data_IF_790485054159
#
_entry.id   IF_790485054159
#
_cell.length_a   1.000
_cell.length_b   1.000
_cell.length_c   1.000
_cell.angle_alpha   90.00
_cell.angle_beta   90.00
_cell.angle_gamma   90.00
#
_symmetry.space_group_name_H-M   'P 1'
#
loop_
_entity.id
_entity.type
_entity.pdbx_description
1 polymer ?
#
# COMPACT_ATOMS: atom_id res chain seq x y z
N UNK A 1 -6.73 -5.84 -2.22
CA UNK A 1 -7.63 -5.28 -4.08
C UNK A 1 -8.14 -6.54 -4.61
N UNK A 2 -9.39 -6.31 -4.85
CA UNK A 2 -10.06 -7.42 -5.50
C UNK A 2 -10.51 -6.50 -6.66
N UNK A 3 -10.10 -6.80 -7.94
CA UNK A 3 -10.24 -6.60 -9.49
C UNK A 3 -11.72 -7.21 -9.61
N UNK A 4 -12.81 -6.75 -10.24
CA UNK A 4 -14.12 -6.98 -10.42
C UNK A 4 -14.29 -6.21 -12.12
N UNK A 5 -15.08 -7.72 -12.94
CA UNK A 5 -15.15 -7.06 -14.32
C UNK A 5 -16.49 -7.11 -14.29
N UNK A 6 -17.13 -6.92 -15.70
CA UNK A 6 -18.43 -7.08 -16.04
C UNK A 6 -19.06 -7.04 -15.68
N UNK A 7 -19.06 -5.68 -14.74
CA UNK A 7 -20.53 -5.07 -14.08
C UNK A 7 -21.30 -3.44 -14.34
N UNK A 8 -21.98 -2.93 -14.09
CA UNK A 8 -22.62 -1.57 -13.42
C UNK A 8 -21.97 -1.10 -12.66
N UNK A 9 -20.73 -0.36 -12.59
CA UNK A 9 -19.99 -0.19 -11.55
C UNK A 9 -20.49 0.67 -10.58
N UNK A 10 -21.81 2.13 -11.06
CA UNK A 10 -22.46 2.50 -9.99
C UNK A 10 -23.09 2.09 -9.16
N UNK A 11 -24.07 1.10 -9.80
CA UNK A 11 -24.90 0.40 -9.11
C UNK A 11 -24.20 -1.01 -8.38
N UNK A 12 -23.23 -1.48 -8.45
CA UNK A 12 -22.08 -2.65 -7.81
C UNK A 12 -21.29 -1.45 -6.89
N UNK A 13 -21.55 -0.26 -6.93
CA UNK A 13 -20.42 0.55 -5.64
C UNK A 13 -21.27 0.65 -3.80
N UNK A 14 -22.84 0.99 -5.10
CA UNK A 14 -23.58 1.04 -3.81
C UNK A 14 -24.15 -0.55 -3.15
N UNK A 15 -24.13 -1.33 -4.01
CA UNK A 15 -24.57 -2.72 -3.36
C UNK A 15 -23.05 -2.88 -2.06
N UNK A 16 -21.97 -3.09 -3.08
CA UNK A 16 -21.01 -2.99 -1.96
C UNK A 16 -21.04 -2.22 -0.69
N UNK A 17 -20.90 -0.84 -0.80
CA UNK A 17 -21.21 -0.19 0.48
C UNK A 17 -22.49 -0.65 1.23
N UNK A 18 -23.46 -0.83 1.28
CA UNK A 18 -24.60 -1.38 1.48
C UNK A 18 -24.55 -2.48 2.67
N UNK A 19 -23.60 -3.22 2.13
CA UNK A 19 -22.88 -4.39 2.54
C UNK A 19 -21.82 -4.47 3.55
N UNK A 20 -21.28 -3.42 3.12
CA UNK A 20 -19.88 -3.70 3.73
C UNK A 20 -19.34 -3.95 4.94
N UNK A 21 -20.57 -4.25 6.00
CA UNK A 21 -20.09 -4.87 7.53
C UNK A 21 -20.21 -6.37 7.01
N UNK A 22 -20.80 -6.89 6.40
CA UNK A 22 -21.20 -8.45 6.02
C UNK A 22 -20.06 -8.78 5.32
N UNK A 23 -19.21 -7.95 4.28
CA UNK A 23 -17.77 -8.27 3.45
C UNK A 23 -16.67 -7.88 4.74
N UNK A 24 -16.71 -7.11 5.76
CA UNK A 24 -15.80 -6.91 6.98
C UNK A 24 -15.88 -8.72 7.47
N UNK A 25 -17.14 -8.86 8.28
CA UNK A 25 -16.89 -10.01 8.88
C UNK A 25 -16.74 -11.37 8.33
N UNK A 26 -16.52 -10.91 7.17
CA UNK A 26 -16.68 -12.36 6.14
C UNK A 26 -14.73 -12.43 6.42
N UNK A 27 -14.23 -11.16 5.79
CA UNK A 27 -13.10 -11.07 5.61
C UNK A 27 -12.49 -11.53 7.20
N UNK A 28 -12.61 -10.96 8.52
CA UNK A 28 -11.99 -11.42 9.71
C UNK A 28 -12.37 -12.34 9.95
N UNK A 29 -13.37 -13.24 9.33
CA UNK A 29 -13.42 -14.65 9.50
C UNK A 29 -11.73 -15.82 8.72
N UNK A 30 -11.11 -15.03 8.16
CA UNK A 30 -9.96 -15.40 8.00
C UNK A 30 -8.91 -15.67 8.66
N UNK A 31 -9.01 -14.94 9.62
CA UNK A 31 -7.92 -14.89 10.90
C UNK A 31 -8.44 -15.42 12.23
N UNK A 32 -8.07 -16.52 12.89
CA UNK A 32 -8.71 -16.36 14.24
C UNK A 32 -7.69 -15.67 15.21
N UNK A 33 -6.85 -14.74 15.12
CA UNK A 33 -6.18 -13.70 15.44
C UNK A 33 -6.20 -12.50 15.61
N UNK A 34 -6.46 -12.06 14.22
CA UNK A 34 -6.43 -10.80 14.10
C UNK A 34 -7.15 -10.03 14.81
N UNK A 35 -8.94 -10.32 14.74
CA UNK A 35 -10.21 -10.06 15.42
C UNK A 35 -9.53 -9.59 16.73
N UNK A 36 -9.12 -10.76 17.54
CA UNK A 36 -8.75 -10.55 19.16
C UNK A 36 -7.88 -9.98 19.27
N UNK A 37 -7.10 -9.19 18.89
CA UNK A 37 -6.44 -8.10 18.88
C UNK A 37 -6.70 -7.26 18.29
N UNK A 38 -8.02 -7.06 17.98
CA UNK A 38 -8.95 -5.83 17.42
C UNK A 38 -8.20 -4.82 16.42
N UNK A 39 -7.74 -5.75 15.42
CA UNK A 39 -7.33 -5.81 13.89
C UNK A 39 -7.72 -6.69 12.93
N UNK A 40 -7.24 -7.04 11.83
CA UNK A 40 -8.01 -7.21 10.86
C UNK A 40 -9.04 -6.16 9.61
N UNK A 41 -9.57 -6.54 9.03
CA UNK A 41 -10.17 -5.47 7.80
C UNK A 41 -10.86 -4.53 8.87
N UNK A 42 -10.98 -3.38 8.31
CA UNK A 42 -11.56 -2.25 9.06
C UNK A 42 -12.66 -1.25 7.87
N UNK A 43 -12.26 -1.53 6.75
CA UNK A 43 -12.91 -0.42 5.63
C UNK A 43 -12.95 -1.30 4.70
N UNK A 44 -14.02 -0.89 3.75
CA UNK A 44 -14.35 -1.57 2.47
C UNK A 44 -14.28 0.25 1.65
N UNK A 45 -13.27 -0.09 0.45
CA UNK A 45 -13.81 0.78 -0.53
C UNK A 45 -13.90 0.77 -2.01
N UNK A 46 -14.34 1.00 -3.08
CA UNK A 46 -14.70 1.06 -4.09
C UNK A 46 -13.79 2.12 -4.79
N UNK A 47 -13.49 1.75 -5.92
CA UNK A 47 -13.18 3.06 -7.15
C UNK A 47 -13.09 2.38 -8.69
N UNK A 48 -13.48 3.21 -9.13
CA UNK A 48 -13.84 2.66 -10.72
C UNK A 48 -12.05 2.99 -11.65
N UNK A 49 -11.53 2.03 -12.21
CA UNK A 49 -10.63 2.32 -13.16
C UNK A 49 -10.84 2.36 -14.37
N UNK A 50 -10.81 3.18 -15.54
CA UNK A 50 -11.33 3.78 -16.89
C UNK A 50 -9.62 3.04 -17.66
N UNK A 51 -10.14 2.42 -18.62
CA UNK A 51 -8.85 1.62 -19.66
C UNK A 51 -9.28 2.28 -20.93
N UNK A 52 -8.70 2.42 -21.96
CA UNK A 52 -9.12 2.59 -23.18
C UNK A 52 -9.49 1.74 -24.14
N UNK A 53 -9.89 0.56 -23.15
CA UNK A 53 -11.20 -0.87 -23.37
C UNK A 53 -12.23 -0.86 -23.17
N UNK A 54 -12.19 -0.27 -21.59
CA UNK A 54 -13.49 -0.63 -20.77
C UNK A 54 -12.93 -0.04 -19.15
N UNK A 55 -13.97 -0.32 -18.82
CA UNK A 55 -13.86 0.24 -17.17
C UNK A 55 -13.63 -0.86 -16.29
N UNK A 56 -13.79 -1.44 -15.06
CA UNK A 56 -13.23 -2.21 -14.17
C UNK A 56 -13.42 -1.61 -12.50
N UNK A 57 -14.30 -2.63 -11.85
CA UNK A 57 -14.29 -2.19 -10.29
C UNK A 57 -13.42 -2.54 -9.64
N UNK A 58 -12.53 -1.83 -8.83
CA UNK A 58 -11.75 -2.33 -7.96
C UNK A 58 -12.11 -2.35 -6.62
N UNK A 59 -12.55 -3.61 -5.59
CA UNK A 59 -12.68 -3.09 -4.28
C UNK A 59 -12.12 -3.13 -3.25
N UNK A 60 -11.58 -2.40 -2.42
CA UNK A 60 -10.14 -2.23 -1.42
C UNK A 60 -10.64 -2.65 -0.09
N UNK A 61 -10.16 -3.70 -0.03
CA UNK A 61 -10.29 -3.90 1.57
C UNK A 61 -9.01 -3.38 2.75
N UNK A 62 -9.05 -2.21 3.41
CA UNK A 62 -8.56 -1.81 4.57
C UNK A 62 -8.07 -2.49 5.89
N UNK A 63 -7.10 -2.84 5.93
CA UNK A 63 -6.80 -4.16 6.79
C UNK A 63 -5.40 -3.99 7.69
N UNK A 64 -5.98 -3.83 8.91
CA UNK A 64 -4.70 -3.66 10.15
C UNK A 64 -4.16 -5.25 10.41
N UNK A 65 -2.86 -5.17 9.96
CA UNK A 65 -1.96 -6.67 10.01
C UNK A 65 -1.55 -6.31 11.55
N UNK A 66 -2.04 -5.21 12.27
CA UNK A 66 -0.57 -5.13 13.26
C UNK A 66 1.57 -5.25 12.93
N UNK A 67 1.93 -5.46 13.74
CA UNK A 67 2.96 -5.52 13.50
C UNK A 67 3.49 -6.72 12.59
N UNK A 68 2.19 -7.32 11.95
CA UNK A 68 2.88 -8.67 10.93
C UNK A 68 3.10 -7.97 9.66
N UNK A 69 3.96 -8.45 9.00
CA UNK A 69 3.67 -7.75 7.59
C UNK A 69 2.75 -7.91 6.92
N UNK A 70 2.06 -9.44 6.81
CA UNK A 70 0.86 -9.16 6.46
C UNK A 70 -0.06 -9.88 5.13
N UNK A 71 1.02 -10.08 4.52
CA UNK A 71 0.58 -10.37 2.91
C UNK A 71 -0.32 -11.11 2.62
N UNK A 72 0.14 -12.28 3.84
CA UNK A 72 -0.36 -13.88 2.96
C UNK A 72 -2.12 -13.38 4.04
N UNK A 73 -2.00 -13.25 4.90
CA UNK A 73 -3.40 -12.94 5.62
C UNK A 73 -4.68 -11.91 4.70
N UNK A 74 -3.53 -11.12 3.95
CA UNK A 74 -4.30 -10.13 3.17
C UNK A 74 -4.82 -10.28 1.73
N UNK A 75 -4.33 -11.43 1.44
CA UNK A 75 -4.56 -11.93 0.07
C UNK A 75 -5.22 -13.40 0.38
N UNK A 76 -5.36 -14.21 1.28
CA UNK A 76 -6.48 -14.74 2.52
C UNK A 76 -7.62 -14.69 2.47
N UNK A 77 -7.79 -13.03 3.21
CA UNK A 77 -8.97 -11.89 3.23
C UNK A 77 -9.78 -11.78 1.95
N UNK A 78 -8.91 -11.27 0.90
CA UNK A 78 -9.73 -11.45 -0.76
C UNK A 78 -10.13 -12.03 -1.41
N UNK A 79 -9.73 -13.31 -1.03
CA UNK A 79 -9.86 -14.58 -1.51
C UNK A 79 -11.12 -14.96 -1.36
N UNK A 80 -11.26 -14.98 0.34
CA UNK A 80 -12.48 -15.61 0.85
C UNK A 80 -13.78 -14.28 0.82
N UNK A 81 -13.06 -13.22 0.82
CA UNK A 81 -14.36 -12.27 -0.14
C UNK A 81 -14.58 -12.56 -1.33
N UNK A 82 -13.94 -12.71 -2.36
CA UNK A 82 -14.41 -12.57 -3.97
C UNK A 82 -15.79 -13.57 -4.06
N UNK A 83 -16.03 -14.31 -3.58
CA UNK A 83 -17.11 -14.97 -4.56
C UNK A 83 -18.82 -14.38 -3.91
N UNK A 84 -18.44 -13.26 -2.55
CA UNK A 84 -19.54 -12.38 -2.08
C UNK A 84 -19.57 -11.54 -2.78
N UNK A 85 -18.38 -10.69 -3.27
CA UNK A 85 -18.76 -9.81 -4.37
C UNK A 85 -19.19 -10.24 -5.79
N UNK A 86 -18.75 -11.36 -6.23
CA UNK A 86 -19.57 -11.83 -7.14
C UNK A 86 -20.91 -12.17 -7.24
N UNK A 87 -21.35 -12.69 -5.92
CA UNK A 87 -22.79 -13.00 -5.68
C UNK A 87 -23.67 -11.49 -5.66
N UNK A 88 -23.10 -10.58 -5.23
CA UNK A 88 -23.47 -8.98 -5.04
C UNK A 88 -23.23 -8.33 -6.16
N UNK A 89 -22.61 -8.56 -6.95
CA UNK A 89 -22.43 -7.96 -8.16
C UNK A 89 -22.98 -8.37 -9.43
N UNK A 90 -23.62 -9.71 -9.34
CA UNK A 90 -22.98 -10.54 -10.88
C UNK A 90 -21.95 -10.54 -11.47
N UNK A 91 -20.87 -9.63 -11.25
CA UNK A 91 -19.49 -9.76 -11.85
C UNK A 91 -18.67 -11.08 -11.59
N UNK A 92 -17.50 -10.67 -12.49
CA UNK A 92 -16.42 -11.48 -12.69
C UNK A 92 -15.17 -11.17 -11.54
N UNK A 93 -14.75 -12.04 -10.27
CA UNK A 93 -13.62 -11.20 -9.99
C UNK A 93 -12.43 -11.73 -10.32
N UNK A 94 -10.96 -11.17 -10.87
CA UNK A 94 -9.90 -11.73 -11.30
C UNK A 94 -8.65 -11.76 -10.12
N UNK A 95 -8.60 -10.70 -10.28
CA UNK A 95 -6.70 -10.37 -9.11
C UNK A 95 -7.35 -10.17 -7.68
N UNK A 96 -6.90 -10.81 -7.07
CA UNK A 96 -7.56 -10.76 -5.48
C UNK A 96 -5.97 -10.88 -4.58
N UNK A 97 -5.65 -9.65 -4.73
CA UNK A 97 -3.99 -9.27 -4.01
C UNK A 97 -3.82 -7.77 -3.33
N UNK A 98 -2.84 -8.24 -2.64
CA UNK A 98 -2.65 -6.79 -1.95
C UNK A 98 -1.91 -6.04 -2.54
N UNK A 99 -1.73 -4.86 -1.80
CA UNK A 99 -1.15 -3.61 -2.66
C UNK A 99 0.39 -3.28 -1.86
N UNK A 100 1.37 -2.99 -2.21
CA UNK A 100 2.82 -3.06 -1.74
C UNK A 100 3.17 -1.45 -1.29
N UNK A 101 2.14 -0.49 -2.27
CA UNK A 101 1.89 0.91 -1.71
C UNK A 101 1.08 0.80 -0.45
N UNK A 102 1.57 0.97 0.82
CA UNK A 102 0.81 1.03 1.98
C UNK A 102 0.27 2.38 2.67
N UNK A 103 -0.12 3.05 1.70
CA UNK A 103 -0.45 5.14 2.34
C UNK A 103 -1.06 4.74 4.09
N UNK A 104 -1.61 3.90 4.12
CA UNK A 104 -1.91 3.80 5.83
C UNK A 104 -0.61 3.30 6.84
N UNK A 105 0.25 3.00 6.47
CA UNK A 105 1.39 2.25 7.30
C UNK A 105 2.55 3.19 6.92
N UNK A 106 2.72 4.11 7.81
CA UNK A 106 3.83 5.09 7.04
C UNK A 106 4.07 5.61 8.63
N UNK A 107 5.45 5.97 8.72
CA UNK A 107 6.24 6.33 9.93
C UNK A 107 6.85 7.85 8.84
N UNK A 108 6.79 9.29 9.79
CA UNK A 108 7.62 10.05 9.44
C UNK A 108 8.56 10.25 11.19
N UNK A 109 9.65 10.65 10.24
CA UNK A 109 11.06 10.95 11.28
C UNK A 109 11.61 12.86 10.96
N UNK A 110 11.87 13.08 11.70
CA UNK A 110 12.27 14.23 11.60
C UNK A 110 13.82 14.57 12.34
N UNK A 111 15.14 15.16 12.29
CA UNK A 111 16.13 15.78 13.11
C UNK A 111 16.61 16.73 12.88
N UNK A 112 17.09 17.33 13.95
CA UNK A 112 17.71 19.12 13.96
C UNK A 112 19.34 18.47 14.24
N UNK A 113 20.12 18.73 13.27
CA UNK A 113 21.52 18.62 13.38
C UNK A 113 22.31 20.24 13.17
N UNK A 114 23.27 20.19 14.22
CA UNK A 114 24.00 21.33 14.79
C UNK A 114 24.85 22.31 13.26
N UNK A 115 25.27 23.09 12.92
CA UNK A 115 25.98 23.27 11.64
C UNK A 115 26.82 22.53 11.43
N UNK A 116 28.08 23.25 12.85
CA UNK A 116 28.47 23.05 13.24
C UNK A 116 29.31 21.60 13.65
N UNK A 117 28.46 20.74 13.47
CA UNK A 117 28.69 19.17 13.94
C UNK A 117 28.71 18.71 12.18
N UNK A 118 28.03 19.26 11.55
CA UNK A 118 27.98 18.60 10.26
C UNK A 118 29.10 19.36 9.20
N UNK A 119 29.78 20.17 10.00
CA UNK A 119 31.42 20.50 8.80
C UNK A 119 31.02 22.09 9.26
N UNK A 120 30.09 22.71 9.53
CA UNK A 120 30.20 24.18 9.33
C UNK A 120 29.18 24.98 7.87
N UNK A 121 28.92 26.29 7.76
CA UNK A 121 27.92 27.15 6.84
C UNK A 121 27.88 26.23 5.48
N UNK A 122 29.57 26.24 5.18
CA UNK A 122 29.84 25.74 3.74
C UNK A 122 29.54 24.62 3.45
N UNK A 123 29.57 23.63 4.42
CA UNK A 123 28.97 21.88 4.37
C UNK A 123 27.48 22.36 3.93
N UNK A 124 26.46 22.74 4.64
CA UNK A 124 25.10 22.94 4.38
C UNK A 124 24.67 23.73 3.42
N UNK A 125 25.51 24.69 2.74
CA UNK A 125 25.20 25.21 1.50
C UNK A 125 25.35 24.09 0.02
N UNK A 126 26.65 23.55 0.62
CA UNK A 126 26.83 22.29 -0.49
C UNK A 126 26.20 21.19 -0.07
N UNK A 127 25.08 20.67 0.93
CA UNK A 127 24.27 19.78 0.80
C UNK A 127 22.94 20.13 -0.22
N UNK A 128 22.73 21.20 0.37
CA UNK A 128 21.23 22.19 -0.58
C UNK A 128 21.89 22.19 -2.06
N UNK A 129 23.09 21.93 -2.42
CA UNK A 129 23.08 22.38 -3.97
C UNK A 129 23.66 21.29 -4.41
N UNK A 130 23.55 19.70 -3.72
CA UNK A 130 23.71 18.83 -4.09
C UNK A 130 22.30 17.91 -4.20
N UNK A 131 21.55 18.79 -3.13
CA UNK A 131 19.92 17.88 -3.31
C UNK A 131 19.05 19.03 -4.55
N UNK A 132 19.78 20.08 -4.79
CA UNK A 132 18.97 20.42 -5.63
C UNK A 132 19.33 20.24 -7.46
N UNK A 133 20.95 19.79 -7.51
CA UNK A 133 20.89 18.98 -8.46
C UNK A 133 19.83 17.44 -8.46
N UNK A 134 20.31 17.06 -7.63
CA UNK A 134 19.07 15.73 -7.15
C UNK A 134 17.39 15.85 -7.77
N UNK A 135 16.94 17.31 -7.06
CA UNK A 135 15.82 17.76 -7.36
C UNK A 135 15.34 17.71 -9.16
N UNK A 136 16.56 18.39 -10.00
CA UNK A 136 16.04 19.00 -11.25
C UNK A 136 16.73 18.68 -12.03
N UNK A 137 17.21 17.48 -11.74
CA UNK A 137 18.12 16.57 -13.15
C UNK A 137 18.22 14.85 -12.92
N UNK A 138 17.20 14.39 -13.74
CA UNK A 138 16.35 13.24 -13.35
C UNK A 138 17.53 12.08 -13.52
N UNK A 139 18.90 11.80 -14.40
CA UNK A 139 20.04 10.89 -14.23
C UNK A 139 20.54 11.10 -12.87
N UNK A 140 20.25 12.54 -12.04
CA UNK A 140 21.16 12.77 -10.94
C UNK A 140 19.95 11.89 -9.92
N UNK A 141 18.48 11.85 -9.73
CA UNK A 141 17.36 11.77 -9.07
C UNK A 141 17.20 10.03 -9.05
N UNK A 142 17.29 9.18 -10.28
CA UNK A 142 17.54 8.02 -10.14
C UNK A 142 18.93 7.54 -9.43
N UNK A 143 19.90 8.01 -9.63
CA UNK A 143 20.95 7.83 -8.89
C UNK A 143 21.11 7.93 -7.34
N UNK A 144 20.52 9.66 -7.24
CA UNK A 144 20.33 9.58 -5.64
C UNK A 144 19.01 8.85 -4.64
N UNK A 145 18.09 8.59 -5.33
CA UNK A 145 17.44 7.41 -5.10
C UNK A 145 18.07 6.02 -4.74
N UNK A 146 18.61 5.39 -5.76
CA UNK A 146 19.21 4.23 -5.56
C UNK A 146 20.35 4.07 -4.19
N UNK A 147 21.25 5.59 -4.23
CA UNK A 147 21.77 5.74 -2.99
C UNK A 147 20.95 5.56 -1.75
N UNK A 148 20.27 5.98 -1.49
CA UNK A 148 19.09 6.08 -0.64
C UNK A 148 18.54 4.57 -0.23
N UNK A 149 18.07 4.26 -1.21
CA UNK A 149 17.98 2.73 -0.78
C UNK A 149 18.75 1.82 -0.35
N UNK A 150 19.75 1.83 -0.89
CA UNK A 150 21.12 1.07 -0.14
C UNK A 150 21.19 0.92 1.56
N UNK A 151 21.21 2.26 2.12
CA UNK A 151 20.45 2.28 3.60
C UNK A 151 19.51 1.59 3.90
N UNK A 152 18.26 1.50 3.01
CA UNK A 152 16.95 1.06 3.52
C UNK A 152 16.76 0.19 4.02
N UNK A 153 17.19 -0.95 2.13
CA UNK A 153 17.46 -2.55 2.11
C UNK A 153 18.50 -2.91 2.97
N UNK A 154 19.39 -2.18 3.75
CA UNK A 154 20.73 -2.96 4.52
C UNK A 154 19.39 -3.14 5.48
N UNK A 155 18.98 -2.39 6.31
CA UNK A 155 18.30 -2.18 7.23
C UNK A 155 16.97 -3.23 7.50
N UNK A 156 16.32 -3.54 6.19
CA UNK A 156 15.71 -4.23 5.71
C UNK A 156 15.75 -5.63 5.86
N UNK A 157 17.01 -6.22 5.22
CA UNK A 157 17.79 -7.50 5.26
C UNK A 157 17.82 -7.50 6.79
N UNK A 158 18.73 -6.95 7.62
CA UNK A 158 18.91 -7.20 8.75
C UNK A 158 17.96 -7.27 9.63
N UNK A 159 16.58 -6.83 9.74
CA UNK A 159 15.45 -6.82 10.36
C UNK A 159 14.34 -7.99 10.27
N UNK A 160 14.69 -8.89 8.58
CA UNK A 160 14.25 -9.39 8.13
C UNK A 160 12.88 -8.98 7.43
N UNK A 161 13.00 -7.88 7.01
CA UNK A 161 11.60 -7.44 6.11
C UNK A 161 11.69 -7.56 4.75
N UNK A 162 10.79 -7.55 4.17
CA UNK A 162 10.80 -7.85 3.01
C UNK A 162 11.19 -6.53 1.47
N UNK A 163 12.75 -6.54 1.44
CA UNK A 163 13.23 -5.24 0.89
C UNK A 163 12.42 -5.09 -1.00
N UNK A 164 12.25 -5.96 -1.09
CA UNK A 164 11.64 -5.80 -2.71
C UNK A 164 9.81 -4.86 -2.46
N UNK A 165 9.47 -5.39 -1.56
CA UNK A 165 8.01 -4.57 -1.15
C UNK A 165 8.34 -3.30 -0.71
N UNK A 166 8.88 -2.75 -0.03
CA UNK A 166 9.62 -1.41 0.78
C UNK A 166 10.31 -1.14 -0.63
N UNK A 167 10.96 -1.47 -1.45
CA UNK A 167 11.69 -0.64 -2.93
C UNK A 167 10.37 -0.20 -3.28
N UNK A 168 9.81 -1.38 -3.54
CA UNK A 168 9.05 -1.21 -4.50
C UNK A 168 7.84 0.42 -4.21
N UNK A 169 7.59 0.11 -2.55
CA UNK A 169 6.28 1.60 -2.08
C UNK A 169 7.25 2.60 -2.13
N UNK A 170 8.79 2.83 -2.01
CA UNK A 170 9.33 3.83 -2.12
C UNK A 170 10.02 4.72 -3.45
N UNK A 171 9.48 3.64 -4.82
CA UNK A 171 9.53 4.29 -5.71
C UNK A 171 8.41 4.62 -6.52
N UNK A 172 7.21 4.56 -5.82
CA UNK A 172 5.82 5.03 -6.60
C UNK A 172 5.43 6.14 -5.93
#
# INVERSE_FOLDING_TARGET
QIQVLDVNIQESISIINSNSNDIIELANSASKTLPKLGKGAKEVKCKEIKTSSSSMLIVELMIDVGDAMGANVTNTMCEIVAPLIEKLTGGKTLLRILSNYSTKRMVSVSAIFDKDAVGGEQVVNDMISAFEFADNDVYRAVTHNKGVMNGTISVANATGQDSRAIEAAAHA
#
